data_IF_204000712924
#
_entry.id   IF_204000712924
#
_cell.length_a   1.000
_cell.length_b   1.000
_cell.length_c   1.000
_cell.angle_alpha   90.00
_cell.angle_beta   90.00
_cell.angle_gamma   90.00
#
_symmetry.space_group_name_H-M   'P 1'
#
loop_
_entity.id
_entity.type
_entity.pdbx_description
1 polymer ?
#
# COMPACT_ATOMS: atom_id res chain seq x y z
N UNK A 1 41.28 14.49 3.09
CA UNK A 1 39.97 14.43 2.27
C UNK A 1 38.77 13.61 4.00
N UNK A 2 39.36 12.68 4.80
CA UNK A 2 38.58 11.94 5.71
C UNK A 2 37.90 12.68 6.75
N UNK A 3 38.71 13.60 7.10
CA UNK A 3 37.46 14.36 8.50
C UNK A 3 36.70 15.06 7.81
N UNK A 4 36.06 15.63 6.26
CA UNK A 4 34.97 16.62 6.02
C UNK A 4 33.90 14.95 5.48
N UNK A 5 33.94 14.05 5.88
CA UNK A 5 33.29 13.25 5.80
C UNK A 5 32.92 12.72 6.74
N UNK A 6 33.02 13.26 8.37
CA UNK A 6 32.71 12.53 10.03
C UNK A 6 31.35 13.62 9.57
N UNK A 7 30.99 14.72 9.48
CA UNK A 7 29.99 15.06 9.86
C UNK A 7 28.91 15.13 9.04
N UNK A 8 28.67 13.68 8.21
CA UNK A 8 28.28 13.11 7.61
C UNK A 8 27.77 11.45 8.35
N UNK A 9 28.68 11.13 8.94
CA UNK A 9 28.05 9.82 9.20
C UNK A 9 26.45 9.34 9.67
N UNK A 10 26.33 10.15 10.22
CA UNK A 10 24.92 9.58 10.80
C UNK A 10 23.76 9.89 9.63
N UNK A 11 23.67 10.95 8.91
CA UNK A 11 23.58 10.27 7.43
C UNK A 11 23.30 9.32 6.79
N UNK A 12 24.96 8.97 6.76
CA UNK A 12 24.92 7.26 6.26
C UNK A 12 24.38 6.44 6.82
N UNK A 13 25.01 6.29 7.93
CA UNK A 13 23.79 5.17 8.73
C UNK A 13 22.54 4.90 8.63
N UNK A 14 21.61 6.32 8.29
CA UNK A 14 20.06 6.20 8.23
C UNK A 14 20.29 6.25 7.03
N UNK A 15 20.61 6.48 6.08
CA UNK A 15 20.35 6.14 4.48
C UNK A 15 20.86 4.13 4.25
N UNK A 16 22.30 3.91 4.93
CA UNK A 16 22.19 2.11 5.20
C UNK A 16 20.90 1.57 5.48
N UNK A 17 20.33 2.32 6.55
CA UNK A 17 19.04 1.16 6.95
C UNK A 17 17.92 1.77 6.00
N UNK A 18 18.15 2.14 5.93
CA UNK A 18 17.11 2.78 4.87
C UNK A 18 17.00 1.87 3.63
N UNK A 19 18.24 2.04 2.61
CA UNK A 19 18.40 1.05 1.82
C UNK A 19 18.38 -0.69 2.25
N UNK A 20 18.68 -1.04 3.53
CA UNK A 20 18.73 -2.24 3.95
C UNK A 20 17.01 -2.47 4.06
N UNK A 21 16.02 -1.64 4.64
CA UNK A 21 15.40 -2.18 4.67
C UNK A 21 14.73 -2.36 3.11
N UNK A 22 14.49 -1.46 1.98
CA UNK A 22 14.12 -1.69 0.65
C UNK A 22 14.61 -3.07 0.18
N UNK A 23 15.48 -3.37 0.73
CA UNK A 23 16.38 -4.74 -0.08
C UNK A 23 15.85 -5.78 0.36
N UNK A 24 15.05 -5.91 1.67
CA UNK A 24 14.31 -7.21 2.80
C UNK A 24 13.01 -6.80 2.48
N UNK A 25 12.31 -6.12 1.39
CA UNK A 25 11.04 -6.15 1.09
C UNK A 25 10.52 -6.71 0.21
N UNK A 26 11.62 -7.72 -0.71
CA UNK A 26 10.99 -7.99 -1.92
C UNK A 26 10.00 -9.46 -1.54
N UNK A 27 9.94 -10.17 -0.49
CA UNK A 27 9.01 -10.98 -0.19
C UNK A 27 7.08 -10.45 0.09
N UNK A 28 7.17 -9.43 0.30
CA UNK A 28 5.75 -8.48 -0.12
C UNK A 28 5.42 -8.49 -1.71
N UNK A 29 6.58 -8.28 -2.41
CA UNK A 29 6.35 -8.38 -4.10
C UNK A 29 6.12 -9.63 -4.76
N UNK A 30 6.95 -10.05 -3.81
CA UNK A 30 6.58 -12.00 -4.37
C UNK A 30 5.51 -12.30 -3.88
N UNK A 31 4.86 -12.17 -2.90
CA UNK A 31 3.48 -12.47 -2.44
C UNK A 31 2.22 -11.61 -3.49
N UNK A 32 2.28 -10.31 -3.72
CA UNK A 32 1.63 -9.82 -4.31
C UNK A 32 1.10 -10.00 -5.77
N UNK A 33 2.49 -10.61 -6.48
CA UNK A 33 2.40 -12.14 -7.75
C UNK A 33 1.51 -12.82 -7.96
N UNK A 34 1.76 -13.61 -6.56
CA UNK A 34 0.99 -15.02 -6.30
C UNK A 34 -0.38 -15.29 -5.56
N UNK A 35 -0.79 -13.42 -5.20
CA UNK A 35 -2.05 -13.13 -4.63
C UNK A 35 -3.47 -13.48 -5.49
N UNK A 36 -4.13 -14.45 -5.82
CA UNK A 36 -5.03 -14.52 -6.67
C UNK A 36 -5.90 -15.33 -5.75
N UNK A 37 -6.07 -15.84 -4.63
CA UNK A 37 -7.11 -15.74 -4.10
C UNK A 37 -7.37 -14.84 -3.19
N UNK A 38 -8.80 -14.97 -2.43
CA UNK A 38 -9.24 -13.71 -1.56
C UNK A 38 -7.88 -14.24 -0.09
N UNK A 39 -7.83 -15.33 0.01
CA UNK A 39 -6.89 -16.10 1.38
C UNK A 39 -5.30 -15.16 1.32
N UNK A 40 -4.74 -15.90 0.38
CA UNK A 40 -3.77 -14.83 -0.24
C UNK A 40 -3.35 -13.40 -0.39
N UNK A 41 -4.53 -12.71 -0.61
CA UNK A 41 -4.95 -11.57 -0.45
C UNK A 41 -4.82 -10.91 0.77
N UNK A 42 -5.63 -11.50 2.10
CA UNK A 42 -6.06 -11.39 3.15
C UNK A 42 -4.49 -11.65 3.71
N UNK A 43 -3.45 -12.59 3.46
CA UNK A 43 -2.04 -13.06 4.13
C UNK A 43 -1.45 -11.99 3.41
N UNK A 44 -1.48 -11.11 2.38
CA UNK A 44 -0.08 -10.64 1.96
C UNK A 44 -1.09 -8.83 2.78
N UNK A 45 -1.98 -8.86 3.03
CA UNK A 45 -2.67 -7.45 3.83
C UNK A 45 -1.99 -7.91 5.37
N UNK A 46 -1.83 -8.68 6.07
CA UNK A 46 -1.52 -9.24 7.40
C UNK A 46 0.52 -9.00 7.11
N UNK A 47 1.06 -9.75 6.23
CA UNK A 47 2.24 -9.39 6.16
C UNK A 47 2.90 -7.97 5.82
N UNK A 48 2.25 -7.52 5.14
CA UNK A 48 2.36 -5.73 5.16
C UNK A 48 1.98 -5.20 6.15
N UNK A 49 1.61 -5.33 6.99
CA UNK A 49 0.73 -4.58 8.28
C UNK A 49 1.97 -5.34 9.39
N UNK A 50 2.25 -6.36 9.39
CA UNK A 50 3.81 -6.98 10.02
C UNK A 50 4.79 -6.18 9.94
N UNK A 51 4.82 -6.33 8.52
CA UNK A 51 6.11 -5.18 7.53
C UNK A 51 6.57 -3.91 8.04
N UNK A 52 5.21 -3.13 8.59
CA UNK A 52 5.42 -1.83 9.17
C UNK A 52 5.35 -1.63 10.26
N UNK A 53 4.68 -2.56 11.00
CA UNK A 53 4.87 -2.71 13.02
C UNK A 53 6.13 -2.73 13.16
N UNK A 54 6.75 -4.08 12.61
CA UNK A 54 8.47 -4.63 12.77
C UNK A 54 9.44 -3.46 12.70
N UNK A 55 8.59 -2.28 12.13
CA UNK A 55 9.91 -0.85 11.82
C UNK A 55 10.50 -0.64 12.79
N UNK A 56 11.79 0.21 12.87
CA UNK A 56 12.63 0.67 14.20
C UNK A 56 12.23 2.17 13.33
N UNK A 57 13.34 3.07 13.86
CA UNK A 57 12.98 4.75 13.60
C UNK A 57 13.58 5.24 12.78
N UNK A 58 14.38 4.51 11.91
CA UNK A 58 15.39 4.69 10.58
C UNK A 58 14.51 4.37 9.22
N UNK A 59 14.27 3.47 9.61
CA UNK A 59 13.37 2.82 8.80
C UNK A 59 11.80 2.69 7.95
N UNK A 60 11.14 3.27 9.44
CA UNK A 60 9.63 3.29 9.36
C UNK A 60 8.56 4.30 8.50
N UNK A 61 9.40 5.39 7.66
CA UNK A 61 9.03 5.75 6.79
C UNK A 61 9.41 5.47 5.15
N UNK A 62 10.19 4.59 5.02
CA UNK A 62 10.51 3.62 3.82
C UNK A 62 9.57 2.47 4.17
N UNK A 63 9.13 1.69 5.31
CA UNK A 63 8.63 0.46 4.63
C UNK A 63 7.07 0.92 4.89
N UNK A 64 6.69 2.39 5.44
CA UNK A 64 5.43 2.56 4.73
C UNK A 64 5.22 3.17 3.32
N UNK A 65 6.20 3.58 2.95
CA UNK A 65 6.38 3.65 1.17
C UNK A 65 6.08 2.75 0.56
N UNK A 66 7.17 1.07 0.94
CA UNK A 66 7.30 0.03 0.45
C UNK A 66 5.53 -0.14 0.29
N UNK A 67 4.59 -0.06 1.19
CA UNK A 67 3.24 -0.86 1.24
C UNK A 67 2.52 -0.02 0.01
N UNK A 68 2.87 1.83 0.22
CA UNK A 68 1.82 2.40 -0.69
C UNK A 68 2.40 2.17 -1.84
N UNK A 69 3.87 1.60 -2.06
CA UNK A 69 4.11 1.62 -3.53
C UNK A 69 3.68 0.11 -4.16
N UNK A 70 3.67 -0.97 -3.02
CA UNK A 70 2.84 -2.66 -3.48
C UNK A 70 1.43 -2.68 -3.74
N UNK A 71 0.91 -1.21 -3.42
CA UNK A 71 -1.01 -0.92 -3.22
C UNK A 71 -0.93 -0.14 -4.89
N UNK A 72 -0.18 0.63 -5.27
CA UNK A 72 0.33 1.26 -6.82
C UNK A 72 0.32 -0.02 -8.01
N UNK A 73 1.44 -1.22 -7.55
CA UNK A 73 1.61 -2.29 -8.21
C UNK A 73 0.32 -3.29 -8.61
N UNK A 74 -0.06 -3.31 -7.10
CA UNK A 74 -1.29 -4.09 -7.27
C UNK A 74 -2.72 -3.65 -8.12
N UNK A 75 -2.34 -2.35 -8.39
CA UNK A 75 -3.67 -1.59 -9.10
C UNK A 75 -3.36 -1.76 -11.11
N UNK A 76 -2.19 -1.84 -10.94
CA UNK A 76 -1.35 -2.01 -12.19
C UNK A 76 -1.27 -3.34 -12.59
N UNK A 77 -1.45 -4.44 -11.54
CA UNK A 77 -1.62 -5.61 -12.38
C UNK A 77 -3.04 -6.40 -12.16
N UNK A 78 -4.22 -5.20 -12.37
CA UNK A 78 -5.89 -5.43 -12.54
C UNK A 78 -6.16 -5.58 -11.06
N UNK A 79 -5.51 -6.04 -9.72
CA UNK A 79 -5.58 -6.33 -8.91
C UNK A 79 -6.13 -5.00 -7.83
N UNK A 80 -7.38 -4.58 -8.70
CA UNK A 80 -7.44 -2.83 -7.60
C UNK A 80 -8.38 -2.90 -6.38
N UNK A 81 -8.62 -4.33 -5.99
CA UNK A 81 -9.66 -4.51 -4.34
C UNK A 81 -8.23 -4.38 -3.60
N UNK A 82 -7.49 -5.13 -3.72
CA UNK A 82 -6.33 -5.61 -3.06
C UNK A 82 -5.46 -4.66 -3.16
N UNK A 83 -5.52 -3.36 -3.45
CA UNK A 83 -4.88 -2.43 -4.06
C UNK A 83 -4.97 -1.44 -3.13
N UNK A 84 -6.91 -1.02 -3.15
CA UNK A 84 -7.24 -0.47 -2.15
C UNK A 84 -7.01 -0.65 -0.39
N UNK A 85 -7.00 -1.94 -0.32
CA UNK A 85 -6.64 -2.61 0.51
C UNK A 85 -5.29 -1.97 1.00
N UNK A 86 -4.35 -2.34 0.69
CA UNK A 86 -2.89 -2.32 0.74
C UNK A 86 -2.81 -0.49 1.21
N UNK A 87 -3.32 0.16 0.51
CA UNK A 87 -3.60 1.65 0.38
C UNK A 87 -4.09 2.20 1.54
N UNK A 88 -4.83 1.11 2.43
CA UNK A 88 -5.59 1.75 3.20
C UNK A 88 -4.38 1.86 4.04
N UNK A 89 -3.89 0.29 4.57
CA UNK A 89 -3.02 0.19 5.56
C UNK A 89 -1.88 1.14 5.47
N UNK A 90 -1.30 1.36 3.87
CA UNK A 90 -0.27 2.74 4.40
C UNK A 90 -0.59 4.20 4.34
N UNK A 91 -2.09 4.16 4.51
CA UNK A 91 -2.46 5.43 4.73
C UNK A 91 -2.91 5.04 6.11
N UNK A 92 -3.53 4.73 6.75
CA UNK A 92 -3.52 4.33 8.54
C UNK A 92 -1.86 4.46 9.13
N UNK A 93 -0.90 4.14 8.68
CA UNK A 93 0.45 3.71 8.56
C UNK A 93 0.78 5.24 8.52
N UNK A 94 0.48 5.83 7.75
CA UNK A 94 0.87 7.45 7.49
C UNK A 94 0.93 8.63 8.57
N UNK A 95 -0.23 8.21 9.29
CA UNK A 95 -0.90 9.29 10.32
C UNK A 95 0.62 9.27 11.45
N UNK A 96 1.18 8.25 11.51
CA UNK A 96 1.92 8.41 12.51
C UNK A 96 3.10 8.66 12.25
N UNK A 97 3.95 8.93 11.09
CA UNK A 97 4.85 9.84 10.68
C UNK A 97 5.51 11.09 10.90
N UNK A 98 4.92 11.62 11.37
CA UNK A 98 4.91 12.84 12.47
C UNK A 98 5.86 12.82 13.74
N UNK A 99 5.10 12.11 14.16
CA UNK A 99 5.54 11.43 15.77
C UNK A 99 6.54 10.52 15.70
N UNK A 100 6.75 9.72 14.40
CA UNK A 100 7.50 8.70 14.53
C UNK A 100 9.25 9.72 14.25
N UNK A 101 8.80 11.15 13.22
CA UNK A 101 10.27 11.66 13.02
C UNK A 101 10.60 12.72 13.96
N UNK A 102 9.23 12.69 14.74
CA UNK A 102 9.91 13.39 15.67
C UNK A 102 10.61 12.88 17.68
N UNK A 103 10.32 11.46 17.45
CA UNK A 103 11.28 10.80 18.14
C UNK A 103 12.31 10.54 17.29
N UNK A 104 12.35 10.28 15.88
CA UNK A 104 13.79 10.35 15.23
C UNK A 104 14.28 11.21 15.87
N UNK A 105 14.01 12.70 15.55
CA UNK A 105 14.54 13.82 16.06
C UNK A 105 15.36 14.03 17.41
N UNK A 106 14.71 13.72 18.69
CA UNK A 106 14.91 13.40 19.56
C UNK A 106 15.99 12.60 20.08
N UNK A 107 16.04 11.63 19.52
CA UNK A 107 17.19 10.33 19.62
C UNK A 107 18.18 11.05 18.93
N UNK A 108 18.25 11.95 18.11
CA UNK A 108 19.11 12.19 16.75
C UNK A 108 19.77 13.18 17.41
N UNK A 109 19.60 14.33 17.58
CA UNK A 109 19.59 15.24 18.57
C UNK A 109 21.47 15.38 19.15
N UNK A 110 20.97 14.99 20.61
CA UNK A 110 22.72 14.37 21.39
C UNK A 110 23.65 14.05 20.81
N UNK A 111 23.54 13.05 19.70
CA UNK A 111 24.32 12.42 19.26
C UNK A 111 25.23 13.39 17.72
N UNK A 112 24.07 14.25 17.47
CA UNK A 112 24.50 14.60 16.31
C UNK A 112 25.40 16.21 16.99
N UNK A 113 25.23 16.65 17.91
CA UNK A 113 25.65 17.56 19.04
C UNK A 113 27.23 17.00 19.19
N UNK A 114 27.39 15.68 19.92
CA UNK A 114 28.13 15.36 20.36
C UNK A 114 29.54 15.09 19.19
N UNK A 115 28.66 14.48 17.87
CA UNK A 115 29.26 14.62 16.61
C UNK A 115 30.37 15.53 16.19
N UNK A 116 29.28 16.41 15.98
CA UNK A 116 29.70 18.19 15.38
C UNK A 116 30.83 18.74 16.31
N UNK A 117 30.60 18.66 17.80
CA UNK A 117 31.69 19.12 18.73
C UNK A 117 33.27 18.99 18.43
N UNK A 118 33.44 17.19 18.19
CA UNK A 118 34.47 16.35 18.47
C UNK A 118 34.80 16.86 16.59
N UNK A 119 34.18 16.92 15.63
CA UNK A 119 34.78 17.41 14.26
C UNK A 119 35.39 18.68 14.42
N UNK A 120 34.68 19.54 15.39
CA UNK A 120 35.33 21.59 15.60
C UNK A 120 36.98 21.20 16.26
N UNK A 121 36.66 20.22 16.87
CA UNK A 121 38.08 19.90 17.89
C UNK A 121 39.44 19.28 17.42
N UNK A 122 38.91 18.15 16.56
CA UNK A 122 39.93 17.40 16.04
C UNK A 122 40.39 18.29 14.92
N UNK A 123 42.10 18.46 15.02
CA UNK A 123 42.92 18.94 14.07
C UNK A 123 44.14 18.33 13.81
N UNK A 124 44.15 17.93 12.64
CA UNK A 124 45.71 17.57 11.84
C UNK A 124 46.90 18.55 11.96
N UNK A 125 47.07 19.34 12.87
CA UNK A 125 48.52 19.51 13.11
C UNK A 125 50.16 19.53 13.06
N UNK A 126 49.95 18.51 13.44
CA UNK A 126 50.89 17.64 13.34
C UNK A 126 51.77 16.92 12.45
N UNK A 127 52.99 17.50 11.97
CA UNK A 127 54.38 16.99 10.79
C UNK A 127 54.73 15.44 10.79
N UNK A 128 54.50 14.90 12.03
CA UNK A 128 55.05 13.82 12.44
C UNK A 128 54.02 12.83 12.05
N UNK A 129 54.43 12.03 10.95
CA UNK A 129 53.46 10.65 10.53
C UNK A 129 53.05 9.94 11.57
N UNK A 130 53.82 9.43 12.37
CA UNK A 130 53.62 8.61 13.86
C UNK A 130 52.13 9.11 14.44
N UNK A 131 52.35 10.38 14.63
CA UNK A 131 51.27 11.40 15.59
C UNK A 131 50.06 11.46 14.86
N UNK A 132 49.78 11.42 13.35
CA UNK A 132 49.02 11.42 12.40
C UNK A 132 48.34 10.20 13.05
N UNK A 133 49.31 8.62 12.67
CA UNK A 133 48.47 7.83 12.81
C UNK A 133 47.45 7.41 13.93
N UNK A 134 48.05 7.76 15.47
CA UNK A 134 47.87 7.42 16.41
C UNK A 134 46.61 8.38 16.40
N UNK A 135 46.36 9.83 15.88
CA UNK A 135 45.85 10.38 16.52
C UNK A 135 44.33 10.14 15.57
N UNK A 136 44.61 9.92 14.30
CA UNK A 136 43.45 8.98 13.28
C UNK A 136 43.13 7.94 13.60
N UNK A 137 43.72 7.22 14.87
CA UNK A 137 42.94 5.80 15.56
C UNK A 137 42.10 5.82 16.56
N UNK A 138 42.51 6.95 17.35
CA UNK A 138 41.70 7.85 18.37
C UNK A 138 40.72 8.04 17.81
N UNK A 139 40.75 8.96 16.42
CA UNK A 139 39.62 8.98 16.48
C UNK A 139 38.48 8.54 15.96
N UNK A 140 38.96 7.87 14.88
CA UNK A 140 38.18 6.57 14.63
C UNK A 140 37.44 5.68 15.87
N UNK A 141 38.13 5.37 16.88
CA UNK A 141 37.52 4.76 18.07
C UNK A 141 36.74 5.70 18.59
N UNK A 142 36.46 6.84 18.79
CA UNK A 142 35.71 7.95 18.86
C UNK A 142 34.33 8.21 18.39
N UNK A 143 34.47 8.11 16.79
CA UNK A 143 33.86 8.05 15.72
C UNK A 143 32.91 7.00 16.05
N UNK A 144 33.37 5.70 16.72
CA UNK A 144 32.63 4.52 16.37
C UNK A 144 31.37 4.29 17.32
N UNK A 145 32.40 4.60 18.68
CA UNK A 145 31.36 4.89 20.08
C UNK A 145 30.15 5.77 19.83
N UNK A 146 30.27 7.04 18.57
CA UNK A 146 29.15 8.31 18.64
C UNK A 146 28.28 7.57 17.43
N UNK A 147 28.78 6.61 16.57
CA UNK A 147 28.07 6.00 15.40
C UNK A 147 27.17 5.10 16.17
N UNK A 148 27.89 3.98 17.46
CA UNK A 148 27.28 2.81 18.09
C UNK A 148 26.02 3.43 18.74
N UNK A 149 26.32 4.88 19.40
CA UNK A 149 25.02 5.09 20.75
C UNK A 149 23.92 5.71 19.83
N UNK A 150 24.57 5.91 18.27
CA UNK A 150 22.98 6.71 17.39
C UNK A 150 22.33 5.67 17.03
N UNK A 151 22.94 4.37 17.16
CA UNK A 151 22.43 3.47 16.68
C UNK A 151 21.49 2.49 17.59
N UNK A 152 22.14 2.65 18.66
CA UNK A 152 21.12 2.23 20.24
C UNK A 152 20.14 2.76 20.24
N UNK A 153 20.09 4.31 19.77
CA UNK A 153 19.05 5.65 20.33
C UNK A 153 18.06 5.29 19.55
N UNK A 154 18.41 5.05 17.95
CA UNK A 154 17.35 4.89 17.02
C UNK A 154 17.20 3.64 16.52
N UNK A 155 17.45 2.41 17.47
CA UNK A 155 17.34 0.97 16.74
C UNK A 155 16.18 0.51 17.49
N UNK A 156 15.10 1.48 18.49
CA UNK A 156 13.83 1.40 19.09
C UNK A 156 12.74 0.75 18.08
N UNK A 157 12.21 0.04 18.44
CA UNK A 157 10.81 -0.56 17.26
C UNK A 157 9.63 0.67 17.13
N UNK A 158 8.85 0.84 16.35
CA UNK A 158 8.07 1.75 16.38
C UNK A 158 6.84 1.75 17.19
N UNK A 159 6.20 0.17 17.12
CA UNK A 159 5.05 -0.37 17.65
C UNK A 159 4.59 0.49 19.24
N UNK A 160 5.18 0.50 20.08
CA UNK A 160 5.28 1.86 21.20
C UNK A 160 4.66 2.67 21.03
N UNK A 161 4.83 3.43 19.58
CA UNK A 161 4.12 4.78 19.44
C UNK A 161 2.68 4.24 19.17
N UNK A 162 2.29 3.24 18.38
CA UNK A 162 0.77 3.56 17.85
C UNK A 162 -0.16 3.75 18.92
N UNK A 163 -0.42 3.43 20.33
CA UNK A 163 -0.82 3.81 21.67
C UNK A 163 -1.01 4.97 21.87
N UNK A 164 0.19 5.81 21.43
CA UNK A 164 0.04 7.30 21.48
C UNK A 164 -1.18 8.09 20.72
N UNK A 165 -2.03 8.94 21.43
CA UNK A 165 -2.84 9.37 21.21
C UNK A 165 -2.19 10.55 19.98
N UNK A 166 -2.53 10.51 18.51
CA UNK A 166 -2.54 11.53 17.63
C UNK A 166 -3.14 12.56 17.87
N UNK A 167 -2.83 13.82 17.69
CA UNK A 167 -3.50 14.74 17.64
C UNK A 167 -3.84 14.90 15.49
N UNK A 168 -4.93 14.52 15.45
CA UNK A 168 -5.12 14.22 13.84
C UNK A 168 -5.53 15.72 13.62
N UNK A 169 -4.97 16.63 12.77
CA UNK A 169 -5.75 17.86 12.59
C UNK A 169 -6.29 17.04 11.20
N UNK A 170 -7.44 16.92 11.61
CA UNK A 170 -8.62 16.29 10.31
C UNK A 170 -8.47 17.47 8.50
N UNK A 171 -7.71 18.16 8.69
CA UNK A 171 -7.76 19.22 8.13
C UNK A 171 -6.89 19.07 6.93
N UNK A 172 -5.66 17.92 7.38
CA UNK A 172 -4.75 17.38 6.21
C UNK A 172 -4.97 15.69 5.93
N UNK A 173 -6.24 15.86 6.61
CA UNK A 173 -6.30 14.01 5.68
C UNK A 173 -6.57 14.57 4.16
N UNK A 174 -5.55 13.92 3.58
CA UNK A 174 -5.65 13.88 1.99
C UNK A 174 -7.41 13.06 2.02
N UNK A 175 -7.96 13.50 1.30
CA UNK A 175 -9.70 13.11 1.35
C UNK A 175 -9.48 11.59 0.56
N UNK A 176 -9.97 10.74 1.37
CA UNK A 176 -10.22 9.36 0.93
C UNK A 176 -10.44 8.96 -0.80
N UNK A 177 -9.32 8.85 -1.23
CA UNK A 177 -9.15 8.71 -2.54
C UNK A 177 -10.83 8.68 -3.10
N UNK A 178 -11.75 9.18 -3.61
CA UNK A 178 -12.98 9.04 -3.54
C UNK A 178 -13.43 7.33 -4.06
N UNK A 179 -13.85 6.61 -3.43
CA UNK A 179 -14.63 5.35 -3.77
C UNK A 179 -15.50 6.23 -4.76
N UNK A 180 -15.51 6.46 -6.44
CA UNK A 180 -16.11 7.44 -6.93
C UNK A 180 -17.75 6.73 -6.19
N UNK A 181 -18.29 7.70 -5.36
CA UNK A 181 -19.62 7.36 -4.84
C UNK A 181 -20.16 8.31 -5.91
N UNK A 182 -20.62 7.26 -6.90
CA UNK A 182 -21.41 7.32 -8.30
C UNK A 182 -22.27 8.47 -7.75
N UNK A 183 -22.45 9.60 -8.30
CA UNK A 183 -23.04 10.43 -7.68
C UNK A 183 -24.46 10.48 -7.39
N UNK A 184 -25.23 10.25 -6.23
CA UNK A 184 -26.67 9.95 -5.58
C UNK A 184 -27.05 10.11 -6.98
N UNK A 185 -27.44 11.66 -7.28
CA UNK A 185 -28.11 11.44 -8.07
C UNK A 185 -28.07 11.04 -9.35
N UNK A 186 -26.85 10.54 -10.13
CA UNK A 186 -26.12 9.76 -11.02
C UNK A 186 -26.51 8.59 -10.85
N UNK A 187 -26.37 7.99 -9.99
CA UNK A 187 -27.43 6.92 -9.51
C UNK A 187 -28.62 6.45 -9.29
N UNK A 188 -29.33 7.37 -8.91
CA UNK A 188 -30.82 7.53 -8.88
C UNK A 188 -31.24 7.52 -10.24
N UNK A 189 -30.20 8.60 -11.49
CA UNK A 189 -30.56 8.42 -12.76
C UNK A 189 -30.16 7.13 -13.61
N UNK A 190 -29.40 6.53 -13.18
CA UNK A 190 -29.07 5.52 -13.64
C UNK A 190 -29.92 4.19 -13.97
N UNK A 191 -29.88 4.67 -12.54
CA UNK A 191 -31.69 3.23 -12.12
C UNK A 191 -32.86 3.36 -12.95
N UNK A 192 -33.22 5.07 -12.77
CA UNK A 192 -34.31 4.68 -13.61
C UNK A 192 -33.69 4.59 -14.31
N UNK A 193 -32.87 5.17 -15.47
CA UNK A 193 -32.54 4.55 -17.08
C UNK A 193 -32.88 3.45 -17.52
N UNK A 194 -32.33 2.70 -16.46
CA UNK A 194 -32.08 0.72 -16.21
C UNK A 194 -33.41 0.58 -16.22
N UNK A 195 -34.26 1.10 -14.97
CA UNK A 195 -35.39 0.59 -15.02
C UNK A 195 -36.14 0.70 -15.51
N UNK A 196 -36.35 1.82 -16.88
CA UNK A 196 -36.81 2.39 -17.84
C UNK A 196 -36.81 1.01 -19.15
N UNK A 197 -35.45 1.38 -19.03
CA UNK A 197 -34.78 -0.21 -19.98
C UNK A 197 -35.17 -1.35 -20.17
N UNK A 198 -35.27 -2.02 -18.57
CA UNK A 198 -35.97 -3.01 -18.61
C UNK A 198 -37.44 -3.07 -18.54
N UNK A 199 -37.69 -2.00 -18.42
CA UNK A 199 -39.43 -2.35 -18.55
C UNK A 199 -39.73 -1.83 -20.39
N UNK A 200 -38.59 -1.43 -20.93
CA UNK A 200 -39.36 -0.73 -22.92
C UNK A 200 -39.03 -2.83 -23.19
N UNK A 201 -37.07 -3.41 -22.67
CA UNK A 201 -36.77 -4.34 -23.29
C UNK A 201 -37.85 -5.94 -22.25
N UNK A 202 -37.86 -4.95 -21.38
CA UNK A 202 -39.07 -6.38 -20.82
C UNK A 202 -40.14 -6.41 -21.41
N UNK A 203 -41.30 -5.51 -21.87
CA UNK A 203 -42.05 -5.10 -22.86
C UNK A 203 -41.71 -5.92 -24.12
N UNK A 204 -40.64 -5.77 -24.64
CA UNK A 204 -39.67 -6.79 -26.21
C UNK A 204 -40.18 -7.95 -25.70
N UNK A 205 -39.35 -8.76 -24.67
CA UNK A 205 -39.48 -10.20 -24.29
C UNK A 205 -40.55 -10.26 -24.45
N UNK A 206 -41.71 -9.86 -23.32
CA UNK A 206 -43.22 -10.06 -22.94
C UNK A 206 -43.63 -10.22 -24.23
N UNK A 207 -43.68 -9.68 -24.93
CA UNK A 207 -43.66 -9.82 -26.57
C UNK A 207 -43.40 -10.45 -27.31
N UNK A 208 -42.11 -10.85 -27.63
CA UNK A 208 -41.77 -11.70 -28.61
C UNK A 208 -42.08 -13.52 -27.83
N UNK A 209 -42.55 -13.50 -26.57
CA UNK A 209 -42.16 -14.58 -25.75
C UNK A 209 -43.78 -15.08 -26.44
N UNK A 210 -44.57 -14.03 -26.44
CA UNK A 210 -46.59 -13.85 -26.00
C UNK A 210 -46.82 -14.76 -27.74
N UNK A 211 -45.88 -13.61 -28.87
CA UNK A 211 -45.92 -14.18 -30.38
C UNK A 211 -45.61 -15.13 -30.28
N UNK A 212 -44.46 -15.50 -30.01
CA UNK A 212 -43.58 -17.09 -30.10
C UNK A 212 -44.68 -18.01 -29.55
N UNK A 213 -44.87 -18.09 -28.48
CA UNK A 213 -46.16 -19.08 -27.94
C UNK A 213 -47.36 -18.93 -28.92
N UNK A 214 -47.89 -17.74 -28.64
CA UNK A 214 -49.20 -18.22 -29.34
C UNK A 214 -48.96 -18.81 -30.97
N UNK A 215 -47.83 -18.34 -31.86
CA UNK A 215 -47.38 -18.87 -33.08
C UNK A 215 -47.13 -20.36 -33.03
N UNK A 216 -46.50 -20.98 -31.74
CA UNK A 216 -45.98 -22.39 -31.73
C UNK A 216 -47.54 -23.05 -31.34
N UNK A 217 -48.45 -22.24 -30.93
CA UNK A 217 -49.66 -22.81 -30.60
C UNK A 217 -51.17 -22.96 -31.52
N UNK A 218 -50.69 -21.96 -32.21
CA UNK A 218 -51.89 -22.07 -34.35
C UNK A 218 -51.22 -23.09 -35.00
N UNK A 219 -49.52 -23.27 -34.76
CA UNK A 219 -49.15 -24.09 -35.61
C UNK A 219 -49.47 -25.51 -34.85
N UNK A 220 -49.28 -26.09 -33.87
CA UNK A 220 -49.30 -27.14 -33.22
C UNK A 220 -51.06 -27.68 -33.21
N UNK A 221 -51.86 -26.86 -32.94
CA UNK A 221 -53.36 -26.83 -33.48
C UNK A 221 -53.61 -27.53 -35.01
N UNK A 222 -53.05 -26.58 -35.62
CA UNK A 222 -53.29 -26.50 -37.31
C UNK A 222 -52.52 -28.28 -37.52
N UNK A 223 -51.47 -28.97 -37.20
CA UNK A 223 -51.23 -30.18 -37.04
C UNK A 223 -52.11 -31.31 -36.68
N UNK A 224 -52.33 -31.31 -35.68
CA UNK A 224 -52.85 -32.20 -35.10
C UNK A 224 -54.54 -32.33 -35.68
N UNK A 225 -55.30 -31.14 -36.25
CA UNK A 225 -56.32 -30.98 -37.30
C UNK A 225 -56.11 -31.78 -37.99
N UNK A 226 -55.58 -31.05 -38.80
CA UNK A 226 -55.15 -31.95 -39.92
C UNK A 226 -54.68 -33.48 -40.56
N UNK A 227 -54.12 -33.93 -39.02
CA UNK A 227 -53.40 -35.77 -38.94
C UNK A 227 -55.16 -36.03 -38.43
N UNK A 228 -55.80 -35.56 -37.98
CA UNK A 228 -57.60 -35.69 -37.35
C UNK A 228 -57.92 -36.11 -39.17
N UNK A 229 -58.41 -34.64 -39.79
CA UNK A 229 -58.61 -35.10 -40.82
C UNK A 229 -58.54 -36.04 -42.07
N UNK A 230 -56.67 -36.52 -42.12
CA UNK A 230 -56.51 -37.29 -42.87
C UNK A 230 -56.60 -39.17 -42.38
N UNK A 231 -56.99 -38.96 -40.81
CA UNK A 231 -57.46 -39.67 -40.53
C UNK A 231 -58.65 -40.76 -40.64
N UNK A 232 -59.48 -39.44 -41.22
CA UNK A 232 -61.12 -39.98 -40.85
C UNK A 232 -61.58 -39.99 -42.50
N UNK A 233 -60.27 -39.63 -43.22
CA UNK A 233 -60.68 -39.76 -44.97
C UNK A 233 -60.02 -41.01 -45.33
N UNK A 234 -59.37 -41.68 -44.92
CA UNK A 234 -58.81 -43.57 -44.82
C UNK A 234 -60.01 -44.19 -43.71
N UNK A 235 -61.18 -44.28 -43.89
CA UNK A 235 -62.38 -45.32 -43.01
C UNK A 235 -63.95 -44.65 -43.65
N UNK A 236 -64.01 -44.19 -44.89
CA UNK A 236 -65.16 -44.02 -46.04
C UNK A 236 -64.54 -44.64 -46.93
#
# INVERSE_FOLDING_TARGET
>A
MEVRCWGELLNRTENDAQISALLVAFPLFDALFKADSPESSVALCAMATEWITNAILLDYKVRVRTVRFLARWAALIEKSSLGLKLGSIAAHFQQYIVIIEQKLREAREPVEFNLRDYVKIVKYNDLNLWNIKVSSQKAHTHLFKVVRKFKEAVGLQVAQYFDMLLDINVSELSQPSVLFEADFEGRVRRAKHLAADIVTHGKLIACFSIAQITGFLQQKSMFQLRHFAILQLQWI
#
